data_IF_317305889987
#
_entry.id   IF_317305889987
#
_cell.length_a   1.000
_cell.length_b   1.000
_cell.length_c   1.000
_cell.angle_alpha   90.00
_cell.angle_beta   90.00
_cell.angle_gamma   90.00
#
_symmetry.space_group_name_H-M   'P 1'
#
loop_
_entity.id
_entity.type
_entity.pdbx_description
1 polymer ?
#
# COMPACT_ATOMS: atom_id res chain seq x y z
N UNK A 1 18.79 -11.24 13.03
CA UNK A 1 19.68 -11.10 11.99
C UNK A 1 19.50 -11.33 10.59
N UNK A 2 20.09 -10.53 10.13
CA UNK A 2 19.30 -9.93 8.57
C UNK A 2 19.42 -11.12 7.49
N UNK A 3 18.18 -11.97 7.15
CA UNK A 3 18.10 -13.17 6.31
C UNK A 3 18.17 -12.38 5.03
N UNK A 4 19.40 -13.09 4.10
CA UNK A 4 18.98 -12.52 3.01
C UNK A 4 18.69 -13.27 1.64
N UNK A 5 17.42 -12.76 1.11
CA UNK A 5 16.79 -14.05 0.20
C UNK A 5 16.96 -13.41 -1.19
N UNK A 6 16.92 -14.57 -1.78
CA UNK A 6 17.72 -14.38 -3.57
C UNK A 6 16.21 -14.08 -3.92
N UNK A 7 15.65 -13.34 -4.95
CA UNK A 7 14.38 -13.07 -5.31
C UNK A 7 14.67 -13.19 -6.84
N UNK A 8 13.24 -12.62 -7.89
CA UNK A 8 14.00 -12.95 -9.38
C UNK A 8 12.57 -11.61 -9.46
N UNK A 9 12.87 -10.85 -10.39
CA UNK A 9 12.14 -9.71 -10.85
C UNK A 9 12.46 -9.60 -12.40
N UNK A 10 11.64 -9.70 -12.76
CA UNK A 10 11.96 -9.94 -14.81
C UNK A 10 13.15 -10.01 -15.32
N UNK A 11 13.36 -11.24 -14.99
CA UNK A 11 14.30 -11.86 -15.51
C UNK A 11 15.51 -11.87 -14.86
N UNK A 12 15.84 -11.01 -13.65
CA UNK A 12 16.76 -11.10 -12.85
C UNK A 12 16.60 -11.01 -10.99
N UNK A 13 18.20 -11.83 -10.85
CA UNK A 13 18.12 -11.98 -9.63
C UNK A 13 18.67 -10.76 -8.96
N UNK A 14 17.75 -10.50 -7.95
CA UNK A 14 18.55 -10.04 -6.74
C UNK A 14 18.77 -10.58 -5.30
N UNK A 15 19.69 -10.06 -4.41
CA UNK A 15 19.73 -10.68 -2.99
C UNK A 15 19.21 -9.36 -2.32
N UNK A 16 17.79 -9.29 -1.49
CA UNK A 16 17.24 -8.43 -0.68
C UNK A 16 17.70 -9.16 0.44
N UNK A 17 18.35 -7.80 1.23
CA UNK A 17 18.06 -8.08 2.65
C UNK A 17 16.69 -8.11 3.52
N UNK A 18 15.79 -8.86 3.65
CA UNK A 18 14.56 -8.66 4.50
C UNK A 18 14.68 -8.30 6.20
N UNK A 19 14.44 -7.14 6.06
CA UNK A 19 14.25 -6.42 7.38
C UNK A 19 13.27 -6.70 8.24
N UNK A 20 12.44 -7.35 7.85
CA UNK A 20 11.19 -7.27 8.24
C UNK A 20 9.97 -8.86 8.16
N UNK A 21 9.98 -9.31 8.92
CA UNK A 21 9.56 -10.86 9.25
C UNK A 21 7.87 -10.85 8.35
N UNK A 22 7.14 -9.51 8.61
CA UNK A 22 6.27 -9.41 8.35
C UNK A 22 5.18 -9.54 6.28
N UNK A 23 6.18 -9.26 5.69
CA UNK A 23 6.05 -9.27 4.05
C UNK A 23 7.33 -9.89 3.53
N UNK A 24 6.64 -11.06 2.80
CA UNK A 24 7.76 -11.80 2.21
C UNK A 24 7.93 -11.08 1.19
N UNK A 25 9.50 -11.36 0.87
CA UNK A 25 10.43 -10.74 -0.39
C UNK A 25 10.09 -11.28 -1.78
N UNK A 26 9.72 -12.64 -1.54
CA UNK A 26 9.33 -13.34 -2.68
C UNK A 26 8.05 -12.54 -3.52
N UNK A 27 6.79 -12.92 -2.42
CA UNK A 27 5.50 -11.78 -2.93
C UNK A 27 5.89 -10.52 -3.42
N UNK A 28 6.80 -9.89 -2.34
CA UNK A 28 6.95 -8.32 -3.19
C UNK A 28 7.73 -8.45 -4.45
N UNK A 29 8.54 -9.33 -4.52
CA UNK A 29 9.03 -9.50 -5.89
C UNK A 29 8.14 -9.85 -7.08
N UNK A 30 7.12 -11.05 -6.80
CA UNK A 30 6.42 -11.19 -7.49
C UNK A 30 4.88 -10.26 -7.94
N UNK A 31 4.92 -8.91 -7.06
CA UNK A 31 3.86 -7.81 -7.42
C UNK A 31 5.14 -6.84 -8.16
N UNK A 32 6.24 -7.08 -8.05
CA UNK A 32 7.10 -5.95 -8.70
C UNK A 32 7.23 -6.20 -10.32
N UNK A 33 7.30 -7.74 -10.51
CA UNK A 33 7.42 -8.33 -11.70
C UNK A 33 6.33 -8.28 -12.14
N UNK A 34 4.95 -8.78 -11.75
CA UNK A 34 3.74 -8.42 -12.56
C UNK A 34 3.61 -7.25 -13.33
N UNK A 35 4.01 -5.89 -12.42
CA UNK A 35 3.43 -4.68 -12.87
C UNK A 35 4.57 -4.23 -13.97
N UNK A 36 5.73 -5.23 -13.48
CA UNK A 36 6.33 -5.00 -15.21
C UNK A 36 6.24 -5.51 -16.67
N UNK A 37 6.01 -6.02 -16.13
CA UNK A 37 5.17 -7.58 -17.20
C UNK A 37 3.87 -6.43 -17.71
N UNK A 38 3.45 -6.01 -17.29
CA UNK A 38 1.90 -5.41 -17.08
C UNK A 38 2.31 -3.99 -18.36
N UNK A 39 3.25 -3.49 -18.02
CA UNK A 39 3.57 -2.28 -18.33
C UNK A 39 3.97 -2.81 -20.06
N UNK A 40 4.92 -3.55 -19.87
CA UNK A 40 6.17 -3.75 -20.88
C UNK A 40 4.79 -4.71 -21.91
N UNK A 41 3.52 -5.10 -21.82
CA UNK A 41 3.14 -5.43 -22.38
C UNK A 41 2.21 -4.33 -23.63
N UNK A 42 2.29 -3.34 -22.52
CA UNK A 42 1.28 -2.23 -23.46
C UNK A 42 2.34 -1.44 -23.93
N UNK A 43 3.39 -1.60 -23.86
CA UNK A 43 4.40 -0.47 -24.60
C UNK A 43 5.94 -1.00 -24.98
N UNK A 44 6.01 -1.90 -26.86
CA UNK A 44 6.92 -2.32 -26.90
C UNK A 44 8.30 -2.02 -27.21
N UNK A 45 8.31 -0.92 -26.93
CA UNK A 45 9.72 0.32 -27.09
C UNK A 45 10.34 0.56 -25.91
N UNK A 46 10.09 0.30 -24.77
CA UNK A 46 10.38 0.84 -23.44
C UNK A 46 11.88 0.62 -22.84
N UNK A 47 12.37 0.59 -22.14
CA UNK A 47 13.66 0.36 -22.07
C UNK A 47 13.36 -0.69 -20.46
N UNK A 48 14.16 -1.56 -20.53
CA UNK A 48 13.81 -2.44 -18.80
C UNK A 48 13.88 -1.76 -17.80
N UNK A 49 14.99 -0.58 -17.98
CA UNK A 49 15.52 0.95 -16.61
C UNK A 49 13.61 1.49 -16.83
N UNK A 50 13.35 2.24 -17.97
CA UNK A 50 11.91 2.71 -17.88
C UNK A 50 10.93 2.44 -17.48
N UNK A 51 11.15 0.96 -17.86
CA UNK A 51 9.58 0.18 -17.26
C UNK A 51 10.21 -0.11 -15.85
N UNK A 52 11.09 -0.40 -15.05
CA UNK A 52 11.14 -0.30 -13.74
C UNK A 52 10.61 0.70 -12.56
N UNK A 53 10.78 2.16 -13.34
CA UNK A 53 10.96 3.20 -12.82
C UNK A 53 9.40 3.52 -13.43
N UNK A 54 8.90 3.16 -14.20
CA UNK A 54 7.00 3.46 -14.36
C UNK A 54 6.68 2.48 -13.09
N UNK A 55 6.91 1.27 -13.21
CA UNK A 55 6.16 0.19 -11.92
C UNK A 55 6.56 0.84 -10.52
N UNK A 56 7.35 1.26 -9.97
CA UNK A 56 8.10 1.75 -8.66
C UNK A 56 7.05 3.02 -9.07
N UNK A 57 7.00 3.98 -9.94
CA UNK A 57 5.78 4.88 -9.99
C UNK A 57 4.44 4.35 -9.71
N UNK A 58 3.77 3.61 -10.52
CA UNK A 58 2.08 2.87 -10.60
C UNK A 58 2.43 2.38 -8.97
N UNK A 59 3.57 1.36 -8.23
CA UNK A 59 3.15 1.44 -7.21
C UNK A 59 3.11 2.29 -5.73
N UNK A 60 4.30 3.07 -6.39
CA UNK A 60 3.92 4.09 -5.33
C UNK A 60 2.80 5.25 -4.98
N UNK A 61 2.06 5.35 -6.23
CA UNK A 61 0.74 5.98 -6.49
C UNK A 61 -0.18 5.33 -6.00
N UNK A 62 -0.50 3.92 -5.99
CA UNK A 62 -1.29 3.22 -5.23
C UNK A 62 -1.31 3.11 -3.60
N UNK A 63 0.65 2.96 -3.54
CA UNK A 63 0.63 3.25 -2.01
C UNK A 63 0.40 4.46 -1.00
N UNK A 64 0.41 5.69 -1.82
CA UNK A 64 -0.15 7.17 -1.21
C UNK A 64 -1.64 7.03 -1.86
N UNK A 65 -2.79 6.75 -2.33
CA UNK A 65 -4.43 6.37 -2.68
C UNK A 65 -4.44 5.87 -1.60
N UNK A 66 -3.92 4.15 -1.22
CA UNK A 66 -4.42 3.47 -0.14
C UNK A 66 -4.21 3.82 0.87
N UNK A 67 -3.19 5.10 1.44
CA UNK A 67 -2.32 5.56 2.59
C UNK A 67 -3.88 6.45 2.64
N UNK A 68 -4.12 7.55 1.96
CA UNK A 68 -4.98 8.62 1.80
C UNK A 68 -6.32 8.17 2.25
N UNK A 69 -6.79 7.19 1.73
CA UNK A 69 -8.16 6.44 1.84
C UNK A 69 -8.17 5.88 3.42
N UNK A 70 -7.59 5.57 4.02
CA UNK A 70 -7.22 4.89 5.28
C UNK A 70 -7.29 6.53 6.02
N UNK A 71 -6.53 7.41 5.83
CA UNK A 71 -6.64 8.41 6.91
C UNK A 71 -7.73 9.37 6.77
N UNK A 72 -8.16 9.04 5.46
CA UNK A 72 -9.39 9.88 4.90
C UNK A 72 -10.96 8.74 6.01
N UNK A 73 -10.84 7.29 6.48
CA UNK A 73 -11.68 6.18 6.63
C UNK A 73 -11.26 6.85 8.40
N UNK A 74 -10.08 7.05 9.02
CA UNK A 74 -9.71 7.27 10.51
C UNK A 74 -10.81 8.56 10.81
N UNK A 75 -10.50 9.72 10.27
CA UNK A 75 -10.88 10.82 9.98
C UNK A 75 -12.50 10.67 10.43
N UNK A 76 -13.02 10.53 9.45
CA UNK A 76 -14.60 10.11 9.20
C UNK A 76 -14.99 8.72 10.46
N UNK A 77 -14.35 8.15 10.65
CA UNK A 77 -14.82 7.11 12.05
C UNK A 77 -15.21 8.30 13.16
N UNK A 78 -13.96 8.95 13.07
CA UNK A 78 -13.71 9.95 14.53
C UNK A 78 -14.96 10.94 14.32
N UNK A 79 -14.98 11.73 13.34
CA UNK A 79 -16.26 12.33 12.90
C UNK A 79 -17.62 11.26 13.39
N UNK A 80 -17.42 10.15 13.18
CA UNK A 80 -19.58 9.35 13.47
C UNK A 80 -19.12 9.23 15.29
N UNK A 81 -17.85 8.76 16.19
CA UNK A 81 -17.60 8.92 17.41
C UNK A 81 -18.41 9.90 18.05
N UNK A 82 -17.83 10.75 17.41
CA UNK A 82 -18.42 12.78 18.15
C UNK A 82 -19.67 12.54 17.66
N UNK A 83 -20.19 12.52 16.98
CA UNK A 83 -21.48 12.56 16.62
C UNK A 83 -22.44 11.80 17.77
N UNK A 84 -22.20 10.27 17.74
CA UNK A 84 -22.58 9.35 18.57
C UNK A 84 -22.26 9.74 19.93
N UNK A 85 -21.46 10.41 20.66
CA UNK A 85 -21.35 10.96 21.75
C UNK A 85 -21.72 12.46 21.96
N UNK A 86 -22.16 13.41 21.58
CA UNK A 86 -22.94 14.56 21.35
C UNK A 86 -24.68 13.67 21.57
N UNK A 87 -24.97 13.10 21.10
CA UNK A 87 -26.28 12.62 20.43
C UNK A 87 -26.68 11.72 22.06
N UNK A 88 -25.40 10.85 22.87
CA UNK A 88 -25.83 10.29 23.57
C UNK A 88 -25.45 11.56 24.96
N UNK A 89 -25.15 12.23 25.33
CA UNK A 89 -24.99 13.01 25.98
C UNK A 89 -26.62 14.51 25.85
N UNK A 90 -26.85 14.32 24.60
CA UNK A 90 -28.41 15.13 24.91
C UNK A 90 -29.39 13.96 25.61
N UNK A 91 -29.61 12.87 24.84
CA UNK A 91 -30.30 12.12 25.93
C UNK A 91 -30.75 11.88 27.08
N UNK A 92 -29.15 12.17 27.45
CA UNK A 92 -28.74 12.27 28.88
C UNK A 92 -29.68 12.90 29.66
N UNK A 93 -29.43 14.46 29.21
CA UNK A 93 -29.71 15.57 29.64
C UNK A 93 -31.31 15.68 29.27
N UNK A 94 -32.03 14.82 28.35
CA UNK A 94 -33.33 14.97 28.57
C UNK A 94 -34.06 14.29 29.28
N UNK A 95 -33.28 13.00 30.08
CA UNK A 95 -33.64 12.28 30.75
C UNK A 95 -33.93 12.66 32.81
N UNK A 96 -32.63 13.61 33.22
CA UNK A 96 -32.07 14.60 33.85
C UNK A 96 -32.90 15.40 34.28
N UNK A 97 -34.60 15.93 33.32
CA UNK A 97 -35.22 17.07 33.66
C UNK A 97 -36.15 16.28 34.03
#
# INVERSE_FOLDING_TARGET
MASSKKIQIYGKTYSLKSSSAEVDAEEVAGYVDSKMRELGSASSKTSTLDLAILAALNIAQEFMELKSQAEAKDQADDEKIRQLVVALDKELQDIEK
#
